data_IF_403003312931
#
_entry.id   IF_403003312931
#
_cell.length_a   1.000
_cell.length_b   1.000
_cell.length_c   1.000
_cell.angle_alpha   90.00
_cell.angle_beta   90.00
_cell.angle_gamma   90.00
#
_symmetry.space_group_name_H-M   'P 1'
#
loop_
_entity.id
_entity.type
_entity.pdbx_description
1 polymer ?
#
# COMPACT_ATOMS: atom_id res chain seq x y z
N UNK A 1 -1.40 20.90 19.94
CA UNK A 1 -2.45 20.40 18.80
C UNK A 1 -1.66 20.34 17.79
N UNK A 2 -1.05 19.17 17.36
CA UNK A 2 -0.44 18.66 16.24
C UNK A 2 -0.79 18.61 14.59
N UNK A 3 -0.48 19.67 13.68
CA UNK A 3 -0.99 19.72 12.48
C UNK A 3 -0.39 18.33 12.03
N UNK A 4 -1.46 17.10 11.37
CA UNK A 4 -1.57 16.63 10.51
C UNK A 4 -0.83 16.62 9.65
N UNK A 5 0.38 16.46 9.21
CA UNK A 5 0.79 17.36 7.54
C UNK A 5 0.83 16.46 6.73
N UNK A 6 -0.40 16.88 6.28
CA UNK A 6 -0.28 15.96 4.71
C UNK A 6 0.47 16.14 3.64
N UNK A 7 1.28 15.89 4.10
CA UNK A 7 2.56 15.18 3.26
C UNK A 7 2.70 13.93 3.41
N UNK A 8 1.49 13.59 1.83
CA UNK A 8 1.83 11.57 1.47
C UNK A 8 0.65 11.36 0.79
N UNK A 9 -0.21 12.30 -0.06
CA UNK A 9 -0.79 12.23 -1.14
C UNK A 9 -0.53 12.39 -2.25
N UNK A 10 0.54 13.37 -2.41
CA UNK A 10 0.73 14.00 -3.58
C UNK A 10 0.75 13.16 -5.26
N UNK A 11 0.39 11.58 -4.94
CA UNK A 11 0.52 10.56 -6.25
C UNK A 11 -0.61 10.41 -6.80
N UNK A 12 -1.64 10.88 -6.51
CA UNK A 12 -3.11 10.29 -6.63
C UNK A 12 -3.49 10.73 -8.34
N UNK A 13 -2.80 12.32 -9.01
CA UNK A 13 -3.02 12.38 -9.85
C UNK A 13 -2.15 12.02 -10.64
N UNK A 14 -1.48 11.22 -10.06
CA UNK A 14 -0.53 10.42 -11.38
C UNK A 14 -1.15 9.02 -11.38
N UNK A 15 -2.03 8.59 -11.20
CA UNK A 15 -3.12 7.17 -10.69
C UNK A 15 -4.40 8.13 -11.98
N UNK A 16 -4.90 6.74 -12.65
CA UNK A 16 -6.00 7.28 -13.82
C UNK A 16 -6.90 5.89 -13.33
N UNK A 17 -8.21 6.47 -13.30
CA UNK A 17 -8.71 5.25 -13.12
C UNK A 17 -8.81 4.75 -11.81
N UNK A 18 -8.30 5.71 -10.83
CA UNK A 18 -8.13 5.14 -9.30
C UNK A 18 -9.06 5.46 -8.51
N UNK A 19 -10.87 5.73 -8.79
CA UNK A 19 -11.79 4.90 -8.20
C UNK A 19 -12.85 3.96 -9.04
N UNK A 20 -13.37 3.42 -7.96
CA UNK A 20 -14.29 2.10 -8.13
C UNK A 20 -15.54 2.35 -7.87
N UNK A 21 -16.91 1.82 -8.54
CA UNK A 21 -17.96 2.01 -7.97
C UNK A 21 -17.98 0.38 -7.64
N UNK A 22 -18.48 0.62 -5.56
CA UNK A 22 -18.27 -0.63 -5.16
C UNK A 22 -19.87 -1.36 -4.95
N UNK A 23 -20.16 -2.38 -5.59
CA UNK A 23 -21.32 -3.35 -6.06
C UNK A 23 -21.61 -4.20 -5.17
N UNK A 24 -22.82 -4.24 -4.70
CA UNK A 24 -23.59 -5.42 -3.41
C UNK A 24 -24.03 -6.68 -4.20
N UNK A 25 -23.02 -7.96 -4.24
CA UNK A 25 -23.94 -8.78 -4.99
C UNK A 25 -24.60 -9.87 -3.85
N UNK A 26 -26.08 -9.28 -4.10
CA UNK A 26 -27.02 -10.35 -3.21
C UNK A 26 -27.18 -12.05 -3.32
N UNK A 27 -26.49 -12.50 -4.16
CA UNK A 27 -26.03 -13.73 -3.82
C UNK A 27 -25.05 -14.79 -3.79
N UNK A 28 -23.94 -13.66 -3.54
CA UNK A 28 -22.60 -14.48 -2.93
C UNK A 28 -22.72 -12.97 -1.33
N UNK A 29 -23.23 -12.02 -1.33
CA UNK A 29 -23.29 -11.69 0.15
C UNK A 29 -22.16 -10.70 -0.06
N UNK A 30 -21.45 -10.80 -1.08
CA UNK A 30 -19.74 -9.43 -1.12
C UNK A 30 -20.27 -8.54 -1.54
N UNK A 31 -19.31 -7.27 -0.99
CA UNK A 31 -19.69 -5.80 -1.16
C UNK A 31 -18.25 -5.86 -2.06
N UNK A 32 -17.83 -5.74 -3.49
CA UNK A 32 -16.70 -5.27 -4.67
C UNK A 32 -16.67 -4.38 -4.81
N UNK A 33 -15.49 -3.29 -5.04
CA UNK A 33 -15.14 -2.25 -6.22
C UNK A 33 -13.78 -3.09 -7.59
N UNK A 34 -14.58 -3.12 -8.47
CA UNK A 34 -13.64 -3.63 -9.45
C UNK A 34 -12.64 -2.56 -9.99
N UNK A 35 -11.66 -2.80 -10.00
CA UNK A 35 -10.42 -1.67 -10.76
C UNK A 35 -9.65 -2.56 -11.96
N UNK A 36 -10.66 -1.94 -13.35
CA UNK A 36 -10.58 -2.99 -14.35
C UNK A 36 -9.16 -2.18 -15.67
N UNK A 37 -9.20 -0.96 -15.25
CA UNK A 37 -8.24 -0.18 -15.91
C UNK A 37 -7.20 0.86 -15.03
N UNK A 38 -7.43 0.70 -14.03
CA UNK A 38 -6.72 1.27 -12.76
C UNK A 38 -4.99 1.48 -13.45
N UNK A 39 -4.53 2.37 -13.87
CA UNK A 39 -3.13 2.69 -14.30
C UNK A 39 -2.40 3.95 -13.37
N UNK A 40 -1.16 3.60 -13.39
CA UNK A 40 -0.28 4.74 -13.00
C UNK A 40 0.24 5.02 -14.11
N UNK A 41 0.77 6.66 -14.21
CA UNK A 41 1.12 6.78 -15.77
C UNK A 41 2.94 7.65 -15.24
N UNK A 42 2.92 7.83 -13.52
CA UNK A 42 4.31 8.73 -13.61
C UNK A 42 4.73 8.44 -12.43
N UNK A 43 4.85 8.21 -11.85
CA UNK A 43 5.98 8.24 -10.29
C UNK A 43 6.78 9.44 -9.95
N UNK A 44 6.65 10.54 -9.25
CA UNK A 44 7.27 11.53 -9.01
C UNK A 44 8.06 11.08 -7.53
N UNK A 45 9.60 11.14 -8.25
CA UNK A 45 10.86 10.42 -6.63
C UNK A 45 11.36 11.56 -5.83
N UNK A 46 11.53 11.42 -5.22
CA UNK A 46 11.98 12.10 -3.78
C UNK A 46 13.57 12.84 -4.20
N UNK A 47 13.87 13.97 -3.85
CA UNK A 47 15.06 14.39 -4.26
C UNK A 47 16.13 13.75 -3.31
N UNK A 48 17.03 13.16 -4.01
CA UNK A 48 18.29 12.06 -3.14
C UNK A 48 19.29 13.09 -1.97
N UNK A 49 19.10 12.74 -1.11
CA UNK A 49 20.41 12.50 -0.09
C UNK A 49 21.25 11.66 -0.06
N UNK A 50 22.60 11.45 -0.57
CA UNK A 50 23.42 10.48 -1.14
C UNK A 50 23.45 9.43 -0.41
N UNK A 51 23.90 8.38 -0.92
CA UNK A 51 24.09 7.27 -0.43
C UNK A 51 23.56 5.89 -0.86
N UNK A 52 21.60 5.96 -1.00
CA UNK A 52 20.74 4.77 -1.16
C UNK A 52 21.02 4.95 -2.87
N UNK A 53 20.59 3.87 -3.20
CA UNK A 53 20.04 2.88 -4.06
C UNK A 53 18.90 3.26 -4.76
N UNK A 54 18.91 3.09 -5.94
CA UNK A 54 17.47 3.71 -6.50
C UNK A 54 16.42 2.29 -6.21
N UNK A 55 17.03 1.55 -5.48
CA UNK A 55 15.85 0.07 -5.69
C UNK A 55 15.22 0.40 -3.63
N UNK A 56 15.89 1.65 -3.53
CA UNK A 56 15.24 1.75 -1.58
C UNK A 56 13.69 2.53 -1.92
N UNK A 57 12.96 3.56 -2.94
CA UNK A 57 11.54 3.84 -2.69
C UNK A 57 10.87 3.17 -3.15
N UNK A 58 10.32 3.08 -2.07
CA UNK A 58 8.98 1.89 -2.08
C UNK A 58 7.84 2.64 -2.28
N UNK A 59 6.93 2.10 -3.34
CA UNK A 59 5.73 2.85 -3.64
C UNK A 59 4.55 1.76 -3.19
N UNK A 60 3.34 1.87 -2.56
CA UNK A 60 2.34 1.34 -2.44
C UNK A 60 1.00 1.73 -3.18
N UNK A 61 -0.07 0.88 -3.45
CA UNK A 61 -1.42 1.52 -3.29
C UNK A 61 -1.92 1.15 -2.12
N UNK A 62 -2.57 2.49 -1.84
CA UNK A 62 -3.52 1.92 -0.27
C UNK A 62 -4.80 1.83 -1.18
N UNK A 63 -5.60 1.04 -1.26
CA UNK A 63 -7.19 0.72 -1.27
C UNK A 63 -7.80 1.51 -0.07
N UNK A 64 -8.79 2.03 -0.20
CA UNK A 64 -9.69 2.66 0.76
C UNK A 64 -11.16 2.80 0.95
N UNK A 65 -11.99 2.91 1.63
CA UNK A 65 -13.17 3.19 1.57
C UNK A 65 -14.07 3.74 2.32
N UNK A 66 -14.91 4.56 2.12
CA UNK A 66 -15.87 5.25 3.41
C UNK A 66 -17.47 4.84 2.76
N UNK A 67 -18.02 3.90 4.24
CA UNK A 67 -19.54 3.99 4.12
C UNK A 67 -20.29 5.23 4.96
N UNK A 68 -21.10 5.15 5.05
CA UNK A 68 -22.42 5.46 6.06
C UNK A 68 -23.19 4.62 6.38
N UNK A 69 -22.86 3.77 7.69
CA UNK A 69 -24.04 2.80 7.95
C UNK A 69 -24.87 3.28 9.46
N UNK A 70 -25.95 4.07 9.59
CA UNK A 70 -26.94 4.44 10.23
C UNK A 70 -26.52 6.07 11.73
N UNK A 71 -26.05 6.26 10.47
CA UNK A 71 -25.64 7.58 10.69
C UNK A 71 -23.67 7.69 11.26
N UNK A 72 -23.36 6.43 10.85
CA UNK A 72 -21.97 6.45 11.51
C UNK A 72 -20.93 6.13 10.35
N UNK A 73 -19.66 6.87 10.10
CA UNK A 73 -18.88 7.01 9.10
C UNK A 73 -17.80 6.30 9.34
N UNK A 74 -17.72 5.21 8.79
CA UNK A 74 -16.87 3.84 8.49
C UNK A 74 -15.69 4.16 7.58
N UNK A 75 -14.33 4.12 7.65
CA UNK A 75 -13.48 3.81 6.93
C UNK A 75 -12.94 2.54 6.67
N UNK A 76 -12.39 2.24 6.03
CA UNK A 76 -11.65 1.13 5.40
C UNK A 76 -10.80 0.79 4.77
N UNK A 77 -9.89 0.64 5.31
CA UNK A 77 -8.82 0.56 3.91
C UNK A 77 -8.07 -0.83 4.00
N UNK A 78 -7.24 -1.22 2.91
CA UNK A 78 -6.33 -2.89 2.70
C UNK A 78 -4.91 -2.34 3.15
N UNK A 79 -4.11 -3.71 3.25
CA UNK A 79 -2.96 -3.75 3.60
C UNK A 79 -2.23 -3.26 2.08
N UNK A 80 -1.48 -2.66 2.01
CA UNK A 80 -0.60 -1.94 1.02
C UNK A 80 0.13 -2.33 0.11
N UNK A 81 -0.43 -2.52 -1.18
CA UNK A 81 0.21 -3.38 -2.30
C UNK A 81 1.15 -2.92 -2.73
N UNK A 82 2.61 -3.43 -2.98
CA UNK A 82 3.87 -2.99 -3.64
C UNK A 82 3.47 -2.67 -5.24
N UNK A 83 4.21 -1.63 -5.66
CA UNK A 83 4.64 -1.49 -7.16
C UNK A 83 5.79 -1.70 -7.61
N UNK A 84 5.71 -2.71 -8.67
CA UNK A 84 7.07 -2.62 -8.95
C UNK A 84 7.30 -2.09 -10.59
N UNK A 85 8.66 -1.57 -10.97
CA UNK A 85 8.22 -1.07 -12.18
C UNK A 85 9.07 -1.01 -13.14
N UNK A 86 10.15 -1.92 -12.84
CA UNK A 86 11.03 -3.00 -13.85
C UNK A 86 11.03 -4.46 -12.88
N UNK A 87 11.10 -5.68 -13.91
CA UNK A 87 11.03 -7.01 -13.59
C UNK A 87 12.57 -7.17 -12.51
N UNK A 88 13.60 -6.29 -13.19
CA UNK A 88 14.75 -6.65 -12.34
C UNK A 88 15.05 -6.59 -11.08
N UNK A 89 13.54 -5.69 -10.68
CA UNK A 89 13.33 -5.43 -9.03
C UNK A 89 12.74 -6.46 -8.47
N UNK A 90 11.71 -7.11 -9.32
CA UNK A 90 11.01 -8.42 -8.70
C UNK A 90 11.33 -9.10 -7.12
N UNK A 91 12.86 -9.67 -7.57
CA UNK A 91 13.24 -10.32 -5.94
C UNK A 91 13.36 -9.36 -5.00
N UNK A 92 13.48 -8.33 -5.58
CA UNK A 92 13.93 -7.66 -4.16
C UNK A 92 12.29 -7.06 -3.73
N UNK A 93 11.77 -7.00 -4.15
CA UNK A 93 10.35 -6.42 -4.02
C UNK A 93 9.95 -7.54 -3.03
N UNK A 94 9.59 -8.56 -3.91
CA UNK A 94 9.09 -9.94 -2.89
C UNK A 94 9.55 -10.18 -1.82
N UNK A 95 11.04 -10.03 -1.45
CA UNK A 95 11.94 -9.95 -0.29
C UNK A 95 11.33 -9.41 0.54
N UNK A 96 11.11 -7.96 0.07
CA UNK A 96 10.58 -6.80 0.61
C UNK A 96 9.14 -7.51 1.38
N UNK A 97 8.17 -7.81 0.45
CA UNK A 97 6.92 -8.04 0.57
C UNK A 97 6.51 -9.01 1.67
N UNK A 98 7.35 -10.20 1.50
CA UNK A 98 7.54 -11.62 2.58
C UNK A 98 7.99 -10.97 3.99
N UNK A 99 9.09 -10.00 3.90
CA UNK A 99 9.14 -9.78 5.52
C UNK A 99 8.21 -8.71 5.97
N UNK A 100 7.58 -8.01 5.01
CA UNK A 100 6.78 -7.22 5.37
C UNK A 100 5.20 -7.88 6.12
N UNK A 101 5.20 -8.76 5.35
CA UNK A 101 3.76 -9.97 5.53
C UNK A 101 4.33 -10.58 6.42
N UNK A 102 5.59 -11.21 7.04
CA UNK A 102 5.72 -11.70 7.85
C UNK A 102 6.24 -11.83 9.26
N UNK A 103 6.65 -9.95 9.63
CA UNK A 103 7.44 -8.95 10.32
C UNK A 103 6.91 -8.24 10.87
N UNK A 104 5.77 -7.81 10.47
CA UNK A 104 4.88 -6.85 10.63
C UNK A 104 4.13 -6.58 11.24
N UNK A 105 3.70 -5.45 12.51
CA UNK A 105 2.72 -5.24 13.40
C UNK A 105 1.33 -4.97 12.78
N UNK A 106 0.65 -5.40 13.38
CA UNK A 106 -1.07 -5.21 12.73
C UNK A 106 -1.19 -3.50 12.70
N UNK A 107 -0.74 -3.02 13.90
CA UNK A 107 -0.88 -1.25 13.90
C UNK A 107 0.23 -0.43 13.69
N UNK A 108 0.40 -0.23 12.70
CA UNK A 108 1.99 0.65 12.29
C UNK A 108 1.27 1.71 11.66
N UNK A 109 2.34 2.47 11.49
CA UNK A 109 2.73 3.35 10.01
C UNK A 109 2.91 2.59 8.88
N UNK A 110 2.32 2.33 7.87
CA UNK A 110 2.26 1.78 6.47
C UNK A 110 4.07 1.87 6.31
N UNK A 111 4.47 0.83 5.96
CA UNK A 111 6.22 0.05 5.61
C UNK A 111 7.12 0.64 6.74
N UNK A 112 6.61 0.58 7.57
CA UNK A 112 7.51 0.50 8.81
C UNK A 112 7.63 -1.07 9.38
N UNK A 113 8.97 -1.81 8.88
CA UNK A 113 9.12 -2.62 9.35
C UNK A 113 10.33 -2.75 10.70
N UNK A 114 10.76 -3.37 11.21
CA UNK A 114 11.86 -4.30 12.00
C UNK A 114 12.74 -4.72 10.92
N UNK A 115 14.37 -3.61 11.02
CA UNK A 115 15.22 -4.66 10.30
C UNK A 115 16.17 -5.52 10.96
N UNK A 116 15.32 -6.36 11.61
CA UNK A 116 16.23 -7.20 12.12
C UNK A 116 14.55 -7.88 13.21
N UNK A 117 15.21 -9.68 13.35
CA UNK A 117 13.74 -10.26 13.72
C UNK A 117 14.65 -11.60 14.20
N UNK A 118 14.21 -12.23 15.36
CA UNK A 118 14.99 -13.22 15.73
C UNK A 118 14.95 -14.58 14.73
N UNK A 119 15.92 -15.49 14.70
CA UNK A 119 16.49 -16.48 13.61
C UNK A 119 15.03 -17.47 13.72
N UNK A 120 14.71 -17.92 15.03
CA UNK A 120 13.64 -18.60 15.28
C UNK A 120 12.47 -18.12 14.43
N UNK A 121 12.01 -16.68 14.04
CA UNK A 121 11.21 -16.30 13.40
C UNK A 121 11.49 -16.56 12.06
N UNK A 122 12.87 -16.60 11.51
CA UNK A 122 13.08 -16.93 10.60
C UNK A 122 12.95 -18.36 9.13
N UNK A 123 13.15 -19.29 9.79
CA UNK A 123 13.30 -20.55 9.73
C UNK A 123 11.65 -20.90 9.22
N UNK A 124 10.65 -20.16 9.53
CA UNK A 124 9.24 -20.46 8.91
C UNK A 124 8.72 -19.57 7.82
N UNK A 125 9.81 -18.71 7.23
CA UNK A 125 9.47 -18.41 6.07
C UNK A 125 10.39 -19.04 4.85
#
# INVERSE_FOLDING_TARGET
MSEVTTDTLSATDDLENNTAIMDYDNQTRVLSGTFRTLQLWEIKRSKRKGGESVTDEKFALLFYTSAIVNGYRIKIWTLPVVIIMSPKQEAQVLATVTWDNAFSNIVREPFQISGRVIWSQMHLL
#
